data_IF_354398869104
#
_entry.id   IF_354398869104
#
_cell.length_a   1.000
_cell.length_b   1.000
_cell.length_c   1.000
_cell.angle_alpha   90.00
_cell.angle_beta   90.00
_cell.angle_gamma   90.00
#
_symmetry.space_group_name_H-M   'P 1'
#
loop_
_entity.id
_entity.type
_entity.pdbx_description
1 polymer ?
#
# COMPACT_ATOMS: atom_id res chain seq x y z
N UNK A 1 -1.61 -19.24 -10.86
CA UNK A 1 -1.24 -18.78 -9.37
C UNK A 1 -1.81 -17.26 -9.26
N UNK A 2 -2.63 -17.43 -8.09
CA UNK A 2 -3.34 -16.23 -7.49
C UNK A 2 -1.66 -15.71 -7.00
N UNK A 3 -1.43 -14.26 -7.21
CA UNK A 3 -0.80 -13.47 -7.23
C UNK A 3 -0.89 -12.72 -5.88
N UNK A 4 -0.71 -12.97 -4.58
CA UNK A 4 -0.55 -12.33 -3.44
C UNK A 4 -0.39 -10.37 -3.63
N UNK A 5 -0.67 -9.31 -3.66
CA UNK A 5 -0.39 -8.46 -3.47
C UNK A 5 -0.21 -7.88 -1.91
N UNK A 6 1.00 -7.65 -1.30
CA UNK A 6 0.84 -7.05 -0.54
C UNK A 6 1.29 -5.60 -0.47
N UNK A 7 1.17 -4.86 0.38
CA UNK A 7 1.25 -3.53 0.22
C UNK A 7 1.69 -2.54 1.55
N UNK A 8 2.24 -1.90 1.66
CA UNK A 8 2.97 -1.18 2.98
C UNK A 8 1.85 -0.03 3.44
N UNK A 9 1.14 0.08 4.34
CA UNK A 9 0.76 0.87 5.02
C UNK A 9 1.12 2.13 5.46
N UNK A 10 1.25 3.18 5.41
CA UNK A 10 2.22 4.52 5.71
C UNK A 10 1.64 5.47 6.39
N UNK A 11 2.41 6.08 7.22
CA UNK A 11 2.16 7.28 8.02
C UNK A 11 1.71 8.41 7.28
N UNK A 12 0.29 9.10 7.39
CA UNK A 12 0.04 10.43 6.65
C UNK A 12 0.98 11.39 6.98
N UNK A 13 1.83 11.76 7.74
CA UNK A 13 2.41 12.71 7.87
C UNK A 13 3.97 12.45 7.55
N UNK A 14 4.57 11.66 8.30
CA UNK A 14 6.00 11.51 8.15
C UNK A 14 6.17 10.48 6.75
N UNK A 15 5.34 9.63 6.03
CA UNK A 15 5.21 8.41 5.25
C UNK A 15 6.28 7.07 5.73
N UNK A 16 6.66 7.01 6.84
CA UNK A 16 7.63 5.85 7.37
C UNK A 16 6.17 4.87 7.38
N UNK A 17 6.55 3.60 7.25
CA UNK A 17 5.77 2.35 7.63
C UNK A 17 5.45 2.26 8.33
N UNK A 18 3.68 2.34 8.66
CA UNK A 18 3.27 2.10 10.08
C UNK A 18 3.34 0.33 10.65
N UNK A 19 4.02 0.32 12.00
CA UNK A 19 4.35 -1.01 12.33
C UNK A 19 3.77 -1.17 13.50
N UNK A 20 2.41 -2.06 13.47
CA UNK A 20 1.85 -3.09 14.85
C UNK A 20 2.68 -4.33 15.69
N UNK A 21 2.35 -4.64 16.54
CA UNK A 21 2.88 -6.03 16.83
C UNK A 21 2.07 -6.72 16.08
N UNK A 22 2.50 -8.16 15.91
CA UNK A 22 2.27 -9.34 15.21
C UNK A 22 0.46 -9.89 15.51
N UNK A 23 -0.26 -9.73 16.76
CA UNK A 23 -1.32 -9.88 17.29
C UNK A 23 -1.96 -8.34 16.91
N UNK A 24 -1.78 -7.30 17.12
CA UNK A 24 -3.08 -6.16 16.76
C UNK A 24 -3.80 -6.40 15.99
N UNK A 25 -5.24 -6.62 15.99
CA UNK A 25 -5.47 -6.40 14.86
C UNK A 25 -6.61 -4.56 15.30
N UNK A 26 -7.24 -4.12 14.31
CA UNK A 26 -7.33 -2.76 14.13
C UNK A 26 -8.58 -2.73 13.49
N UNK A 27 -9.76 -1.99 13.56
CA UNK A 27 -10.79 -1.58 13.50
C UNK A 27 -11.19 -0.31 13.15
N UNK A 28 -12.56 -0.09 12.18
CA UNK A 28 -12.62 1.52 11.55
C UNK A 28 -12.59 2.28 12.95
N UNK A 29 -12.62 3.19 12.92
CA UNK A 29 -12.31 4.45 13.75
C UNK A 29 -10.67 4.35 14.82
N UNK A 30 -10.18 3.18 14.91
CA UNK A 30 -8.89 3.23 15.63
C UNK A 30 -7.67 4.07 14.74
N UNK A 31 -6.79 4.51 16.12
CA UNK A 31 -6.11 5.28 15.89
C UNK A 31 -4.30 4.59 16.39
N UNK A 32 -3.52 4.37 14.99
CA UNK A 32 -2.54 3.49 14.57
C UNK A 32 -1.70 4.79 15.05
N UNK A 33 -0.73 4.71 16.01
CA UNK A 33 0.79 5.66 16.48
C UNK A 33 1.79 5.39 15.76
N UNK A 34 2.27 6.03 14.65
CA UNK A 34 3.55 5.89 14.33
C UNK A 34 4.85 6.05 14.79
N UNK A 35 5.84 4.79 15.17
CA UNK A 35 6.71 4.70 15.72
C UNK A 35 8.21 5.91 15.30
N UNK A 36 7.80 6.45 14.27
CA UNK A 36 8.64 7.29 13.59
C UNK A 36 8.62 8.94 14.22
N UNK A 37 7.51 9.44 14.06
CA UNK A 37 6.85 10.61 14.21
C UNK A 37 6.23 11.40 15.30
N UNK A 38 5.81 9.98 16.26
CA UNK A 38 4.57 9.57 17.24
C UNK A 38 3.34 10.18 16.81
N UNK A 39 2.87 10.71 15.67
CA UNK A 39 1.74 11.40 14.68
C UNK A 39 0.32 10.16 15.18
N UNK A 40 -0.39 10.25 15.57
CA UNK A 40 -1.39 9.64 15.25
C UNK A 40 -2.63 9.33 14.01
N UNK A 41 -2.35 8.09 13.35
CA UNK A 41 -2.92 8.43 12.16
C UNK A 41 -4.14 7.11 12.15
N UNK A 42 -5.61 7.60 11.46
CA UNK A 42 -6.74 7.67 11.71
C UNK A 42 -6.60 6.05 10.84
N UNK A 43 -7.23 4.44 11.47
CA UNK A 43 -6.81 3.75 10.13
C UNK A 43 -7.57 3.58 9.12
N UNK A 44 -8.87 3.77 8.98
CA UNK A 44 -9.79 4.72 8.08
C UNK A 44 -8.98 4.71 6.20
N UNK A 45 -8.52 6.20 7.02
CA UNK A 45 -7.39 6.94 6.35
C UNK A 45 -6.53 6.01 5.75
N UNK A 46 -5.65 5.55 6.27
CA UNK A 46 -4.72 5.01 6.15
C UNK A 46 -4.68 3.58 5.10
N UNK A 47 -6.12 3.05 5.76
CA UNK A 47 -6.34 1.59 4.52
C UNK A 47 -7.47 2.28 3.06
N UNK A 48 -7.60 3.37 2.65
CA UNK A 48 -7.96 4.49 2.07
C UNK A 48 -6.79 4.70 0.93
N UNK A 49 -6.11 5.36 1.60
CA UNK A 49 -5.07 5.54 1.07
C UNK A 49 -3.66 4.46 0.39
N UNK A 50 -3.86 3.80 1.11
CA UNK A 50 -3.36 2.28 0.99
C UNK A 50 -3.65 1.39 -0.46
N UNK A 51 -5.20 1.40 -0.37
CA UNK A 51 -6.13 0.98 -1.46
C UNK A 51 -5.66 1.79 -2.66
N UNK A 52 -6.30 2.81 -2.71
CA UNK A 52 -5.34 3.75 -3.88
C UNK A 52 -4.29 3.16 -4.51
N UNK A 53 -2.91 3.34 -3.74
CA UNK A 53 -1.71 3.06 -4.24
C UNK A 53 -1.48 1.75 -4.64
N UNK A 54 -1.96 0.87 -4.01
CA UNK A 54 -2.64 -0.68 -4.66
C UNK A 54 -2.95 -0.36 -6.00
N UNK A 55 -4.45 0.01 -6.48
CA UNK A 55 -4.61 0.09 -7.77
C UNK A 55 -3.67 0.75 -8.64
N UNK A 56 -2.97 1.69 -8.11
CA UNK A 56 -2.00 2.15 -8.91
C UNK A 56 -0.80 1.73 -9.58
N UNK A 57 -0.13 0.68 -8.31
CA UNK A 57 1.31 0.10 -8.63
C UNK A 57 0.43 -1.12 -9.34
N UNK A 58 -0.68 -1.91 -9.84
CA UNK A 58 -0.91 -3.20 -10.43
C UNK A 58 -1.41 -2.62 -11.45
N UNK A 59 -1.69 -1.33 -11.67
CA UNK A 59 -2.02 -0.77 -13.29
C UNK A 59 -1.17 -0.75 -13.47
N UNK A 60 0.10 -0.12 -12.92
CA UNK A 60 1.80 0.28 -13.85
C UNK A 60 2.25 -0.93 -14.23
N UNK A 61 2.34 -1.81 -13.33
CA UNK A 61 2.79 -3.54 -13.92
C UNK A 61 1.93 -4.03 -14.97
N UNK A 62 0.44 -3.70 -15.20
CA UNK A 62 -0.07 -4.47 -16.15
C UNK A 62 0.41 -3.37 -17.35
N UNK A 63 0.59 -2.17 -17.10
CA UNK A 63 1.05 -1.30 -18.40
C UNK A 63 2.58 -1.89 -18.56
N UNK A 64 3.38 -2.03 -17.88
CA UNK A 64 4.79 -2.82 -18.40
C UNK A 64 4.90 -3.70 -19.21
N UNK A 65 3.68 -4.87 -18.45
CA UNK A 65 4.27 -6.16 -19.02
C UNK A 65 3.13 -5.86 -20.22
N UNK A 66 2.39 -5.07 -20.77
CA UNK A 66 1.43 -4.93 -21.88
C UNK A 66 2.45 -4.59 -22.87
N UNK A 67 3.75 -3.25 -22.64
CA UNK A 67 4.66 -2.88 -23.06
C UNK A 67 6.00 -3.80 -23.37
N UNK A 68 6.04 -4.56 -22.63
CA UNK A 68 7.22 -5.17 -22.87
C UNK A 68 7.01 -6.40 -23.78
N UNK A 69 5.52 -7.10 -23.60
CA UNK A 69 4.93 -7.56 -24.62
C UNK A 69 4.86 -7.29 -26.19
N UNK A 70 4.18 -6.02 -26.40
CA UNK A 70 4.39 -5.11 -27.28
C UNK A 70 5.32 -4.85 -28.33
N UNK A 71 6.89 -4.56 -27.76
CA UNK A 71 8.53 -4.64 -28.14
C UNK A 71 9.00 -6.03 -28.22
N UNK A 72 8.06 -7.09 -27.41
CA UNK A 72 8.45 -8.15 -27.97
C UNK A 72 8.09 -8.62 -29.29
N UNK A 73 7.16 -8.35 -29.61
CA UNK A 73 6.07 -8.76 -30.82
C UNK A 73 6.07 -8.11 -32.41
N UNK A 74 6.98 -6.65 -31.73
CA UNK A 74 8.05 -5.92 -32.94
C UNK A 74 9.23 -5.87 -33.39
N UNK A 75 9.48 -6.75 -32.46
CA UNK A 75 11.27 -7.18 -32.49
C UNK A 75 11.41 -8.78 -33.55
#
# INVERSE_FOLDING_TARGET
MEENFTIEVLCLFCHSTLTADEDMEFESGDLIKCNSCGEMNDYDSVVEVAKEKAVEKVKTEVEEELSKTFNNLFK
#
